data_IF_172476912734
#
_entry.id   IF_172476912734
#
_cell.length_a   1.000
_cell.length_b   1.000
_cell.length_c   1.000
_cell.angle_alpha   90.00
_cell.angle_beta   90.00
_cell.angle_gamma   90.00
#
_symmetry.space_group_name_H-M   'P 1'
#
loop_
_entity.id
_entity.type
_entity.pdbx_description
1 polymer ?
#
# COMPACT_ATOMS: atom_id res chain seq x y z
N UNK A 1 65.21 -30.88 11.21
CA UNK A 1 63.44 -31.22 11.54
C UNK A 1 63.27 -30.10 10.29
N UNK A 2 62.66 -30.68 9.71
CA UNK A 2 61.89 -29.24 8.58
C UNK A 2 60.58 -29.44 8.23
N UNK A 3 59.87 -28.82 9.10
CA UNK A 3 58.06 -28.44 9.16
C UNK A 3 57.56 -27.97 7.87
N UNK A 4 57.25 -28.99 7.20
CA UNK A 4 56.02 -28.89 6.09
C UNK A 4 54.62 -28.59 6.33
N UNK A 5 54.67 -27.09 6.09
CA UNK A 5 53.07 -26.18 6.58
C UNK A 5 52.10 -26.75 5.56
N UNK A 6 50.86 -27.71 6.33
CA UNK A 6 49.97 -28.64 5.38
C UNK A 6 49.56 -27.50 4.88
N UNK A 7 48.77 -26.91 3.73
CA UNK A 7 48.12 -26.24 2.87
C UNK A 7 46.63 -26.68 3.15
N UNK A 8 45.84 -26.09 4.03
CA UNK A 8 44.30 -26.31 4.68
C UNK A 8 43.66 -26.09 3.52
N UNK A 9 43.12 -27.28 2.74
CA UNK A 9 41.97 -26.96 1.78
C UNK A 9 40.77 -26.53 2.20
N UNK A 10 40.56 -25.27 1.93
CA UNK A 10 39.27 -24.09 2.49
C UNK A 10 38.62 -23.86 1.19
N UNK A 11 37.38 -23.95 1.29
CA UNK A 11 36.51 -23.01 0.03
C UNK A 11 36.73 -21.87 -0.76
N UNK A 12 38.00 -21.97 -1.56
CA UNK A 12 38.07 -20.63 -1.55
C UNK A 12 37.73 -20.16 -3.40
N UNK A 13 36.91 -20.58 -4.10
CA UNK A 13 36.88 -20.37 -5.10
C UNK A 13 36.46 -19.03 -5.64
N UNK A 14 35.70 -18.05 -4.90
CA UNK A 14 36.07 -16.71 -5.54
C UNK A 14 36.95 -15.71 -5.14
N UNK A 15 37.79 -16.06 -4.57
CA UNK A 15 38.90 -15.27 -4.07
C UNK A 15 39.98 -15.01 -5.13
N UNK A 16 39.83 -14.44 -6.14
CA UNK A 16 41.00 -14.35 -7.10
C UNK A 16 42.13 -13.00 -5.81
N UNK A 17 43.59 -13.72 -5.76
CA UNK A 17 44.36 -13.35 -5.37
C UNK A 17 44.82 -12.00 -6.60
N UNK A 18 44.19 -10.94 -5.38
CA UNK A 18 44.45 -9.19 -5.90
C UNK A 18 46.39 -8.98 -6.26
N UNK A 19 46.94 -8.78 -7.20
CA UNK A 19 47.57 -8.18 -7.04
C UNK A 19 47.62 -6.76 -7.14
N UNK A 20 48.19 -6.52 -5.28
CA UNK A 20 48.26 -5.23 -4.75
C UNK A 20 49.38 -3.93 -5.55
N UNK A 21 48.27 -3.97 -6.72
CA UNK A 21 48.30 -2.57 -7.60
C UNK A 21 47.51 -1.73 -6.37
N UNK A 22 48.00 -0.70 -5.87
CA UNK A 22 47.20 0.23 -4.82
C UNK A 22 46.59 1.00 -5.40
N UNK A 23 45.30 0.70 -6.37
CA UNK A 23 44.36 1.99 -6.90
C UNK A 23 44.05 2.61 -5.54
N UNK A 24 44.15 3.83 -5.46
CA UNK A 24 44.17 5.33 -4.37
C UNK A 24 42.27 5.08 -4.49
N UNK A 25 41.69 4.35 -4.32
CA UNK A 25 39.73 3.87 -4.07
C UNK A 25 39.00 5.01 -3.23
N UNK A 26 40.16 5.74 -2.93
CA UNK A 26 39.46 7.29 -2.08
C UNK A 26 38.33 8.07 -2.64
N UNK A 27 37.60 8.18 -2.30
CA UNK A 27 35.86 9.31 -3.54
C UNK A 27 36.99 10.05 -3.53
N UNK A 28 36.70 10.76 -4.74
CA UNK A 28 37.83 11.90 -4.95
C UNK A 28 36.56 13.38 -5.30
N UNK A 29 36.36 14.41 -5.14
CA UNK A 29 35.45 15.73 -5.12
C UNK A 29 35.62 15.67 -6.58
N UNK A 30 34.10 15.33 -7.09
CA UNK A 30 34.13 15.94 -8.90
C UNK A 30 34.21 17.45 -9.05
N UNK A 31 35.13 17.71 -10.15
CA UNK A 31 35.11 19.24 -10.01
C UNK A 31 34.20 19.71 -10.99
N UNK A 32 33.95 19.07 -12.12
CA UNK A 32 32.96 19.20 -13.21
C UNK A 32 31.66 19.45 -13.20
N UNK A 33 31.43 20.57 -12.77
CA UNK A 33 29.50 21.00 -12.12
C UNK A 33 28.89 20.23 -13.73
N UNK A 34 28.90 19.91 -14.60
CA UNK A 34 28.50 19.12 -15.76
C UNK A 34 28.25 17.16 -15.35
N UNK A 35 29.14 17.14 -14.81
CA UNK A 35 29.03 15.48 -14.54
C UNK A 35 27.92 15.45 -13.07
N UNK A 36 27.78 16.76 -12.38
CA UNK A 36 26.76 16.87 -11.69
C UNK A 36 25.42 16.26 -12.40
N UNK A 37 25.24 15.78 -12.73
CA UNK A 37 23.83 15.35 -13.53
C UNK A 37 23.19 15.99 -12.07
N UNK A 38 22.46 17.27 -11.77
CA UNK A 38 21.25 17.53 -10.83
C UNK A 38 20.53 16.17 -11.28
N UNK A 39 19.80 15.63 -9.97
CA UNK A 39 18.30 14.92 -10.61
C UNK A 39 17.92 15.53 -10.67
N UNK A 40 16.89 15.93 -11.58
CA UNK A 40 15.55 16.43 -11.90
C UNK A 40 15.09 15.78 -11.05
N UNK A 41 14.36 16.23 -10.26
CA UNK A 41 13.34 16.28 -8.44
C UNK A 41 12.78 15.13 -9.33
N UNK A 42 13.30 13.66 -9.33
CA UNK A 42 12.54 12.47 -9.43
C UNK A 42 12.38 11.93 -8.27
N UNK A 43 11.35 12.55 -7.45
CA UNK A 43 11.13 11.84 -6.31
C UNK A 43 10.59 10.24 -6.06
N UNK A 44 11.65 9.36 -6.87
CA UNK A 44 11.65 8.44 -7.06
C UNK A 44 12.89 7.90 -7.30
N UNK A 45 13.49 6.90 -6.55
CA UNK A 45 14.73 6.35 -6.92
C UNK A 45 14.76 4.97 -7.80
N UNK A 46 15.82 5.23 -8.88
CA UNK A 46 16.15 4.23 -9.94
C UNK A 46 15.23 2.47 -9.94
N UNK A 47 15.42 2.63 -8.35
CA UNK A 47 15.14 1.07 -8.47
C UNK A 47 13.47 0.65 -8.63
N UNK A 48 13.11 2.08 -8.26
CA UNK A 48 11.43 2.21 -8.03
C UNK A 48 10.86 1.92 -9.97
N UNK A 49 11.74 2.49 -10.92
CA UNK A 49 11.41 2.53 -11.73
C UNK A 49 11.55 1.76 -12.78
N UNK A 50 12.33 0.03 -11.94
CA UNK A 50 12.02 -1.11 -12.54
C UNK A 50 10.96 -1.84 -12.08
N UNK A 51 9.77 -1.29 -11.53
CA UNK A 51 8.38 -1.50 -10.69
C UNK A 51 8.48 -3.02 -9.78
N UNK A 52 9.72 -2.73 -9.08
CA UNK A 52 9.83 -3.67 -8.15
C UNK A 52 8.62 -3.32 -6.86
N UNK A 53 8.34 -2.28 -6.26
CA UNK A 53 7.81 -2.03 -5.55
C UNK A 53 7.24 -0.42 -5.05
N UNK A 54 6.24 -0.23 -5.18
CA UNK A 54 5.85 1.35 -4.94
C UNK A 54 4.51 1.22 -4.16
N UNK A 55 4.61 1.85 -2.67
CA UNK A 55 3.62 2.18 -1.77
C UNK A 55 3.32 3.73 -1.45
N UNK A 56 1.88 3.78 -1.68
CA UNK A 56 1.57 5.47 -1.52
C UNK A 56 0.61 5.37 -0.62
N UNK A 57 1.06 5.80 0.69
CA UNK A 57 -0.18 6.33 1.82
C UNK A 57 -1.48 6.71 1.39
N UNK A 58 -2.24 6.47 1.53
CA UNK A 58 -3.94 6.61 1.36
C UNK A 58 -4.59 7.84 3.13
N UNK A 59 -4.45 8.96 2.44
CA UNK A 59 -4.74 9.85 4.19
C UNK A 59 -6.74 9.54 4.31
N UNK A 60 -6.97 9.40 5.65
CA UNK A 60 -8.24 9.86 5.93
C UNK A 60 -9.58 10.33 4.56
N UNK A 61 -8.71 11.98 4.61
CA UNK A 61 -9.09 12.71 3.89
C UNK A 61 -9.60 11.97 2.05
N UNK A 62 -8.54 11.51 1.68
CA UNK A 62 -8.44 10.79 0.10
C UNK A 62 -9.47 9.74 0.60
N UNK A 63 -9.41 8.92 1.39
CA UNK A 63 -10.33 7.66 1.97
C UNK A 63 -11.85 8.13 1.58
N UNK A 64 -12.16 9.24 2.41
CA UNK A 64 -13.40 10.06 2.04
C UNK A 64 -13.79 10.61 0.91
N UNK A 65 -12.82 11.12 0.24
CA UNK A 65 -12.92 11.34 -1.17
C UNK A 65 -13.67 10.41 -2.12
N UNK A 66 -12.58 9.69 -1.72
CA UNK A 66 -13.24 8.10 -2.85
C UNK A 66 -14.61 7.30 -2.32
N UNK A 67 -15.23 7.42 -0.94
CA UNK A 67 -16.30 6.96 -0.47
C UNK A 67 -17.49 7.89 -1.14
N UNK A 68 -17.00 9.58 -0.76
CA UNK A 68 -17.99 10.21 -1.52
C UNK A 68 -18.24 9.93 -3.11
N UNK A 69 -17.11 9.88 -3.72
CA UNK A 69 -17.21 9.62 -5.08
C UNK A 69 -18.14 8.52 -5.65
N UNK A 70 -17.70 7.38 -5.04
CA UNK A 70 -18.40 5.66 -5.40
C UNK A 70 -19.41 5.01 -4.76
N UNK A 71 -19.87 5.70 -3.60
CA UNK A 71 -20.41 4.93 -2.41
C UNK A 71 -21.58 5.79 -2.64
N UNK A 72 -21.79 6.83 -2.84
CA UNK A 72 -22.83 8.24 -2.63
C UNK A 72 -23.94 8.01 -3.72
N UNK A 73 -23.44 7.67 -4.72
CA UNK A 73 -24.44 7.38 -5.78
C UNK A 73 -25.09 6.12 -5.57
N UNK A 74 -24.93 5.35 -5.22
CA UNK A 74 -25.19 3.81 -5.33
C UNK A 74 -26.60 3.41 -4.71
N UNK A 75 -27.51 3.42 -5.09
CA UNK A 75 -28.96 3.31 -4.54
C UNK A 75 -29.21 2.02 -3.65
N UNK A 76 -29.26 1.74 -2.46
CA UNK A 76 -29.92 0.99 -1.65
C UNK A 76 -31.31 1.06 -2.03
N UNK A 77 -31.91 -0.93 -1.78
CA UNK A 77 -33.31 -1.46 -2.15
C UNK A 77 -34.12 -0.28 -2.05
N UNK A 78 -34.45 0.33 -0.47
CA UNK A 78 -35.76 1.19 -0.25
C UNK A 78 -34.72 2.75 0.05
N UNK A 79 -33.30 2.87 -0.23
CA UNK A 79 -33.22 4.16 0.59
C UNK A 79 -31.61 4.58 -0.56
N UNK A 80 -30.97 6.61 -0.40
CA UNK A 80 -29.79 6.49 -1.06
C UNK A 80 -29.20 6.86 -0.05
N UNK A 81 -27.51 5.80 -0.47
CA UNK A 81 -27.18 6.23 0.66
C UNK A 81 -26.24 7.96 0.09
N UNK A 82 -26.97 8.45 1.48
CA UNK A 82 -26.82 10.27 1.55
C UNK A 82 -24.99 11.02 2.15
N UNK A 83 -24.52 10.30 3.24
CA UNK A 83 -23.36 10.54 3.47
C UNK A 83 -22.66 9.50 3.92
N UNK A 84 -21.35 9.59 3.83
CA UNK A 84 -20.78 8.60 4.51
C UNK A 84 -19.35 9.27 5.08
N UNK A 85 -19.16 8.89 6.07
CA UNK A 85 -18.02 9.84 6.97
C UNK A 85 -16.95 8.97 7.47
N UNK A 86 -15.71 8.97 7.28
CA UNK A 86 -14.60 7.88 7.69
C UNK A 86 -14.00 8.38 9.16
N UNK A 87 -14.21 7.60 10.26
CA UNK A 87 -14.48 7.78 11.75
C UNK A 87 -12.74 7.68 11.82
N UNK A 88 -12.07 6.69 11.53
CA UNK A 88 -10.90 6.46 11.78
C UNK A 88 -10.55 5.67 10.06
N UNK A 89 -9.16 5.11 9.79
CA UNK A 89 -8.68 4.44 8.73
C UNK A 89 -7.48 5.07 8.19
N UNK A 90 -6.90 4.05 7.20
CA UNK A 90 -5.75 4.31 6.77
C UNK A 90 -5.59 3.41 5.98
N UNK A 91 -5.17 3.72 3.97
CA UNK A 91 -5.24 2.88 3.19
C UNK A 91 -3.50 3.01 2.28
N UNK A 92 -3.24 2.02 1.84
CA UNK A 92 -2.24 2.15 1.05
C UNK A 92 -2.01 1.42 -0.46
N UNK A 93 -1.67 2.50 -1.32
CA UNK A 93 -1.69 2.03 -2.51
C UNK A 93 -0.41 1.53 -3.00
N UNK A 94 0.00 -0.09 -3.17
CA UNK A 94 0.69 -0.71 -3.41
C UNK A 94 0.89 -1.27 -4.98
N UNK A 95 1.68 -0.85 -5.58
CA UNK A 95 2.15 -1.06 -7.32
C UNK A 95 3.05 -1.85 -7.44
N UNK A 96 2.79 -3.39 -7.44
CA UNK A 96 3.87 -4.19 -7.47
C UNK A 96 4.23 -5.11 -9.34
N UNK A 97 5.01 -4.54 -10.21
CA UNK A 97 5.39 -5.22 -11.42
C UNK A 97 4.12 -4.59 -12.25
N UNK A 98 3.86 -3.24 -11.80
CA UNK A 98 2.97 -2.53 -12.93
C UNK A 98 1.24 -3.28 -12.27
N UNK A 99 1.11 -4.30 -11.53
CA UNK A 99 -0.47 -4.08 -11.28
C UNK A 99 -0.32 -3.56 -9.99
N UNK A 100 -1.71 -3.09 -9.56
CA UNK A 100 -2.32 -1.87 -8.20
C UNK A 100 -3.06 -2.87 -7.56
N UNK A 101 -2.68 -2.63 -6.39
CA UNK A 101 -3.42 -3.73 -5.02
C UNK A 101 -4.09 -2.40 -3.91
N UNK A 102 -5.26 -2.34 -3.78
CA UNK A 102 -5.49 -1.20 -2.73
C UNK A 102 -5.47 -1.77 -1.18
N UNK A 103 -4.89 -1.43 -0.36
CA UNK A 103 -5.24 -1.98 1.14
C UNK A 103 -5.94 -1.07 1.68
N UNK A 104 -7.08 -1.33 2.57
CA UNK A 104 -7.62 -0.49 3.34
C UNK A 104 -7.79 -0.76 4.96
N UNK A 105 -8.22 -0.44 6.09
CA UNK A 105 -8.97 -0.66 7.03
C UNK A 105 -9.83 0.89 7.77
N UNK A 106 -10.98 0.63 7.21
CA UNK A 106 -11.59 1.99 8.11
C UNK A 106 -13.00 1.02 8.53
N UNK A 107 -12.83 2.68 9.43
CA UNK A 107 -14.15 2.56 10.45
C UNK A 107 -14.98 3.83 9.25
N UNK A 108 -16.19 3.52 9.45
CA UNK A 108 -17.02 4.30 8.51
C UNK A 108 -18.50 4.67 9.12
N UNK A 109 -19.19 5.74 9.20
CA UNK A 109 -20.43 6.18 9.37
C UNK A 109 -21.26 6.64 8.04
N UNK A 110 -22.41 5.45 7.94
CA UNK A 110 -22.83 6.28 6.82
C UNK A 110 -24.62 6.15 7.46
N UNK A 111 -24.99 7.79 7.07
CA UNK A 111 -26.05 7.78 6.58
C UNK A 111 -27.17 7.93 5.27
N UNK A 112 -28.10 7.10 5.69
CA UNK A 112 -29.53 6.57 4.85
C UNK A 112 -30.25 7.78 4.91
N UNK A 113 -31.20 8.10 3.48
CA UNK A 113 -32.19 9.25 3.26
C UNK A 113 -33.73 8.57 4.08
N UNK A 114 -33.20 7.54 4.71
CA UNK A 114 -34.78 7.15 5.80
C UNK A 114 -33.58 8.15 7.00
N UNK A 115 -32.79 8.78 7.22
CA UNK A 115 -32.74 9.56 8.53
C UNK A 115 -32.01 8.59 9.41
N UNK A 116 -31.67 7.40 9.29
CA UNK A 116 -30.93 6.11 9.96
C UNK A 116 -29.20 6.79 9.66
N UNK A 117 -28.74 6.29 10.75
CA UNK A 117 -27.17 6.38 10.57
C UNK A 117 -26.86 4.70 10.95
N UNK A 118 -25.87 4.39 10.41
CA UNK A 118 -25.39 3.01 10.39
C UNK A 118 -23.48 3.37 10.12
N UNK A 119 -23.33 2.87 11.81
CA UNK A 119 -21.74 2.68 12.23
C UNK A 119 -21.06 1.45 11.04
N UNK A 120 -20.49 1.05 11.12
CA UNK A 120 -19.48 -0.51 10.54
C UNK A 120 -17.81 0.35 10.72
N UNK A 121 -17.83 -0.93 11.99
CA UNK A 121 -16.59 -0.95 12.53
C UNK A 121 -15.44 -2.13 11.76
N UNK A 122 -14.05 -1.90 11.38
CA UNK A 122 -13.41 -2.69 10.56
C UNK A 122 -13.36 -3.24 9.29
N UNK A 123 -13.51 -2.72 8.77
CA UNK A 123 -14.04 -2.54 7.77
C UNK A 123 -12.52 -2.68 6.32
N UNK A 124 -12.17 -4.00 6.35
CA UNK A 124 -10.51 -4.16 5.70
C UNK A 124 -11.03 -4.88 4.47
N UNK A 125 -9.51 -4.68 3.57
CA UNK A 125 -9.15 -5.60 2.34
C UNK A 125 -9.62 -6.89 2.59
N UNK A 126 -8.82 -7.42 3.13
CA UNK A 126 -8.86 -8.58 3.46
C UNK A 126 -9.45 -9.26 4.15
N UNK A 127 -10.56 -10.70 2.70
CA UNK A 127 -11.61 -11.42 3.09
C UNK A 127 -11.58 -12.58 4.49
N UNK A 128 -10.42 -12.50 4.96
CA UNK A 128 -10.11 -13.41 6.36
C UNK A 128 -9.75 -13.01 7.41
N UNK A 129 -9.64 -11.47 7.44
CA UNK A 129 -8.94 -10.65 8.62
C UNK A 129 -10.03 -9.70 9.15
N UNK A 130 -11.25 -9.45 8.44
CA UNK A 130 -12.27 -8.66 8.95
C UNK A 130 -13.50 -9.10 9.67
N UNK A 131 -12.68 -8.84 11.50
CA UNK A 131 -13.38 -9.55 12.73
C UNK A 131 -15.11 -9.47 12.29
N UNK A 132 -15.84 -10.28 12.45
CA UNK A 132 -17.42 -10.50 12.88
C UNK A 132 -17.84 -9.36 13.72
N UNK A 133 -18.36 -8.47 12.40
CA UNK A 133 -19.03 -7.28 13.20
C UNK A 133 -20.22 -7.65 14.14
N UNK A 134 -19.78 -7.46 15.71
CA UNK A 134 -20.14 -7.00 16.77
C UNK A 134 -22.19 -6.20 16.32
N UNK A 135 -23.20 -7.31 16.19
CA UNK A 135 -24.10 -6.85 15.52
C UNK A 135 -25.17 -7.24 17.05
N UNK A 136 -25.73 -6.32 17.80
CA UNK A 136 -27.02 -6.66 18.88
C UNK A 136 -28.34 -6.90 18.29
N UNK A 137 -28.79 -6.66 16.50
CA UNK A 137 -30.34 -7.33 16.14
C UNK A 137 -29.62 -7.68 15.37
N UNK A 138 -30.95 -8.72 15.01
CA UNK A 138 -30.69 -9.28 13.47
C UNK A 138 -31.30 -8.41 12.45
N UNK A 139 -32.31 -7.73 12.37
CA UNK A 139 -32.74 -6.85 11.74
C UNK A 139 -31.47 -5.89 10.94
N UNK A 140 -30.93 -5.50 11.66
CA UNK A 140 -29.40 -4.73 11.35
C UNK A 140 -28.62 -5.88 10.70
N UNK A 141 -28.39 -7.07 10.77
CA UNK A 141 -27.60 -7.52 9.72
C UNK A 141 -27.76 -7.67 8.67
N UNK A 142 -28.91 -8.30 8.20
CA UNK A 142 -28.89 -7.96 6.53
C UNK A 142 -28.35 -6.52 6.10
N UNK A 143 -29.01 -5.73 6.53
CA UNK A 143 -28.49 -3.93 5.51
C UNK A 143 -27.07 -3.94 6.00
N UNK A 144 -26.37 -4.25 7.06
CA UNK A 144 -25.03 -3.91 7.18
C UNK A 144 -24.23 -4.79 6.16
N UNK A 145 -24.39 -6.24 5.55
CA UNK A 145 -23.66 -6.59 4.62
C UNK A 145 -23.80 -6.64 3.74
N UNK A 146 -25.01 -5.63 3.30
CA UNK A 146 -25.21 -5.28 1.91
C UNK A 146 -24.40 -3.94 1.76
N UNK A 147 -24.61 -3.46 3.02
CA UNK A 147 -23.93 -1.81 2.97
C UNK A 147 -22.19 -2.47 2.85
N UNK A 148 -21.72 -3.36 3.27
CA UNK A 148 -20.31 -3.55 3.52
C UNK A 148 -20.00 -3.98 2.21
N UNK A 149 -20.40 -4.90 1.55
CA UNK A 149 -20.83 -5.27 -0.07
C UNK A 149 -20.35 -3.78 -0.85
N UNK A 150 -21.59 -2.50 -0.65
CA UNK A 150 -21.42 -1.32 -1.53
C UNK A 150 -20.11 -0.55 -1.20
N UNK A 151 -19.55 -0.74 0.36
CA UNK A 151 -18.14 -0.19 0.65
C UNK A 151 -17.41 -0.79 -0.46
N UNK A 152 -17.45 -2.32 -0.39
CA UNK A 152 -15.87 -2.65 -0.55
C UNK A 152 -16.41 -2.75 -2.30
N UNK A 153 -17.38 -2.49 -2.96
CA UNK A 153 -17.81 -2.34 -4.78
C UNK A 153 -16.90 -1.01 -4.75
N UNK A 154 -17.41 0.02 -3.86
CA UNK A 154 -16.77 1.04 -4.19
C UNK A 154 -15.09 1.49 -4.14
N UNK A 155 -14.16 1.15 -3.35
CA UNK A 155 -13.08 0.92 -2.95
C UNK A 155 -12.58 0.07 -4.71
N UNK A 156 -13.09 -1.14 -5.23
CA UNK A 156 -13.06 -1.79 -6.10
C UNK A 156 -13.11 -0.64 -7.57
N UNK A 157 -14.50 -0.33 -7.63
CA UNK A 157 -14.71 0.90 -8.80
C UNK A 157 -13.50 1.91 -8.63
N UNK A 158 -13.10 2.44 -7.63
CA UNK A 158 -11.79 3.23 -7.56
C UNK A 158 -10.54 2.76 -7.79
N UNK A 159 -10.37 1.01 -7.65
CA UNK A 159 -9.29 0.80 -7.83
C UNK A 159 -9.38 0.39 -9.76
N UNK A 160 -10.01 0.22 -10.01
CA UNK A 160 -10.69 -0.26 -11.58
C UNK A 160 -10.34 1.47 -12.73
N UNK A 161 -10.51 2.64 -11.79
CA UNK A 161 -10.24 3.78 -12.49
C UNK A 161 -8.97 4.09 -12.00
N UNK A 162 -8.14 4.06 -11.52
CA UNK A 162 -6.61 4.03 -11.86
C UNK A 162 -5.77 3.40 -12.50
#
# INVERSE_FOLDING_TARGET
MSVEEQKKSGYRYWVRERNDQLYDMRPTKVEDQKQIVQPEKQVASAWNKAGTWEDKGINREQIQRILEQFLITTQNDDSFIQTAKVLRGEGSLITVRGKRKLGYEVDLEIGLASGSVVTLIGICDDEDDCEEYKVSHKNQMELRKELVKKVKNAFEQFRQSL
#
